data_IF_772896069284
#
_entry.id   IF_772896069284
#
_cell.length_a   1.000
_cell.length_b   1.000
_cell.length_c   1.000
_cell.angle_alpha   90.00
_cell.angle_beta   90.00
_cell.angle_gamma   90.00
#
_symmetry.space_group_name_H-M   'P 1'
#
loop_
_entity.id
_entity.type
_entity.pdbx_description
1 polymer ?
#
# COMPACT_ATOMS: atom_id res chain seq x y z
N UNK A 1 -6.59 1.68 -20.73
CA UNK A 1 -5.84 0.86 -19.81
C UNK A 1 -4.26 1.38 -20.30
N UNK A 2 -3.38 1.51 -19.24
CA UNK A 2 -1.47 1.04 -18.96
C UNK A 2 -1.46 -0.20 -18.76
N UNK A 3 -0.24 -0.63 -18.81
CA UNK A 3 0.34 -1.70 -18.66
C UNK A 3 1.70 -1.16 -17.95
N UNK A 4 1.66 -1.26 -16.61
CA UNK A 4 2.94 -0.49 -16.18
C UNK A 4 3.76 -1.88 -15.89
N UNK A 5 5.46 -1.64 -15.44
CA UNK A 5 6.33 -2.34 -15.48
C UNK A 5 6.27 -2.30 -14.03
N UNK A 6 5.89 -3.74 -13.38
CA UNK A 6 5.91 -3.72 -12.25
C UNK A 6 7.36 -4.66 -11.26
N UNK A 7 8.01 -3.81 -10.28
CA UNK A 7 9.28 -4.16 -9.84
C UNK A 7 9.40 -4.65 -8.16
N UNK A 8 9.62 -5.42 -7.94
CA UNK A 8 9.32 -5.95 -6.50
C UNK A 8 10.88 -5.56 -5.83
N UNK A 9 10.43 -4.44 -5.20
CA UNK A 9 11.88 -3.51 -4.62
C UNK A 9 11.28 -2.35 -3.73
N UNK A 10 11.66 -1.92 -2.68
CA UNK A 10 11.62 -0.96 -1.92
C UNK A 10 12.10 -0.10 -2.63
N UNK A 11 11.31 1.26 -2.25
CA UNK A 11 11.38 2.62 -3.38
C UNK A 11 12.64 2.96 -2.22
N UNK A 12 13.14 4.17 -3.25
CA UNK A 12 13.86 4.77 -2.26
C UNK A 12 13.34 6.15 -1.54
N UNK A 13 13.41 6.62 -0.25
CA UNK A 13 13.46 7.47 0.38
C UNK A 13 12.65 8.71 -0.74
N UNK A 14 13.07 9.45 -1.59
CA UNK A 14 12.60 10.45 -2.03
C UNK A 14 11.24 9.83 -3.27
N UNK A 15 11.90 8.99 -3.63
CA UNK A 15 11.05 8.54 -4.69
C UNK A 15 9.42 8.39 -3.60
N UNK A 16 9.63 7.34 -2.24
CA UNK A 16 8.50 6.97 -1.44
C UNK A 16 7.72 7.94 -1.13
N UNK A 17 8.56 9.62 -1.11
CA UNK A 17 7.69 10.44 -0.22
C UNK A 17 6.99 11.22 -1.39
N UNK A 18 7.85 11.35 -2.81
CA UNK A 18 6.95 11.62 -3.76
C UNK A 18 5.61 11.29 -4.24
N UNK A 19 5.71 10.09 -4.20
CA UNK A 19 4.73 8.95 -4.54
C UNK A 19 3.92 9.66 -3.46
N UNK A 20 3.56 9.15 -2.49
CA UNK A 20 2.76 9.86 -1.25
C UNK A 20 2.28 11.05 -1.62
N UNK A 21 2.86 12.25 -1.56
CA UNK A 21 2.41 13.98 -1.99
C UNK A 21 1.26 13.46 -3.37
N UNK A 22 1.62 12.89 -4.33
CA UNK A 22 1.13 13.22 -5.55
C UNK A 22 0.14 12.32 -6.00
N UNK A 23 -0.09 11.30 -4.85
CA UNK A 23 -1.01 10.82 -4.84
C UNK A 23 -2.57 11.32 -3.75
N UNK A 24 -1.80 12.26 -3.08
CA UNK A 24 -2.56 13.17 -2.36
C UNK A 24 -2.66 12.25 -0.79
N UNK A 25 -1.35 11.61 -0.19
CA UNK A 25 -1.66 11.49 0.49
C UNK A 25 -0.46 12.06 1.55
N UNK A 26 -0.77 12.10 2.74
CA UNK A 26 0.57 13.09 4.06
C UNK A 26 1.43 12.16 3.28
N UNK A 27 2.68 13.19 3.49
CA UNK A 27 4.05 13.24 3.20
C UNK A 27 4.44 12.15 4.76
N UNK A 28 5.95 11.69 4.93
CA UNK A 28 6.46 11.54 6.19
C UNK A 28 7.41 11.84 6.10
N UNK A 29 8.37 11.90 7.20
CA UNK A 29 9.65 12.67 7.64
C UNK A 29 10.61 11.74 6.89
N UNK A 30 11.50 11.96 7.09
CA UNK A 30 12.93 11.47 5.95
C UNK A 30 13.13 10.28 7.29
N UNK A 31 13.27 10.14 8.20
CA UNK A 31 13.77 9.93 9.25
C UNK A 31 12.69 8.40 9.29
N UNK A 32 11.50 8.98 9.66
CA UNK A 32 10.62 7.82 9.75
C UNK A 32 10.18 7.02 8.31
N UNK A 33 10.59 7.83 7.16
CA UNK A 33 10.61 7.33 5.69
C UNK A 33 11.53 6.20 6.02
N UNK A 34 12.60 6.72 6.18
CA UNK A 34 13.89 5.43 6.41
C UNK A 34 13.94 4.26 6.83
N UNK A 35 13.50 4.63 8.51
CA UNK A 35 12.74 3.23 9.24
C UNK A 35 11.88 2.70 8.61
N UNK A 36 10.84 3.16 8.51
CA UNK A 36 9.35 2.63 7.66
C UNK A 36 10.36 1.22 6.54
N UNK A 37 10.42 2.24 5.69
CA UNK A 37 10.60 1.19 4.60
C UNK A 37 11.69 0.04 4.76
N UNK A 38 12.63 0.30 5.67
CA UNK A 38 13.41 -0.76 5.81
C UNK A 38 12.62 -2.19 6.38
N UNK A 39 11.47 -1.65 7.11
CA UNK A 39 10.38 -2.74 7.99
C UNK A 39 9.56 -3.14 6.66
N UNK A 40 10.08 -3.39 5.64
CA UNK A 40 9.04 -4.12 4.43
C UNK A 40 8.60 -5.11 4.28
N UNK A 41 8.17 -5.87 4.31
CA UNK A 41 7.88 -7.19 4.31
C UNK A 41 7.81 -7.88 3.05
N UNK A 42 7.08 -7.01 2.42
CA UNK A 42 7.07 -6.79 0.60
C UNK A 42 6.73 -5.57 -0.07
N UNK A 43 7.42 -4.81 -0.80
CA UNK A 43 7.04 -4.02 -1.81
C UNK A 43 6.81 -4.13 -3.31
N UNK A 44 6.42 -3.61 -4.08
CA UNK A 44 6.59 -3.42 -5.62
C UNK A 44 5.94 -2.10 -6.04
N UNK A 45 6.64 -2.09 -6.59
CA UNK A 45 6.75 -0.35 -7.62
C UNK A 45 6.18 -0.55 -8.72
N UNK A 46 5.14 0.18 -9.25
CA UNK A 46 4.94 0.24 -10.59
C UNK A 46 5.61 1.77 -11.42
N UNK A 47 5.75 1.63 -12.70
CA UNK A 47 6.93 2.11 -13.45
C UNK A 47 5.62 2.19 -14.85
N UNK A 48 5.49 3.70 -15.32
CA UNK A 48 5.67 4.09 -17.14
C UNK A 48 6.38 5.21 -17.43
N UNK A 49 6.81 4.42 -18.38
CA UNK A 49 7.83 5.32 -19.15
C UNK A 49 9.14 5.70 -18.17
N UNK A 50 10.02 4.73 -17.78
CA UNK A 50 10.94 5.00 -16.33
C UNK A 50 10.45 5.70 -15.27
N UNK A 51 9.25 6.20 -15.12
CA UNK A 51 8.87 6.90 -13.62
C UNK A 51 8.32 6.06 -13.10
N UNK A 52 8.83 6.02 -11.84
CA UNK A 52 7.46 5.77 -10.97
C UNK A 52 6.48 6.23 -10.50
N UNK A 53 5.07 5.06 -10.59
CA UNK A 53 4.03 5.90 -10.79
C UNK A 53 3.03 5.35 -9.94
N UNK A 54 3.57 4.66 -9.38
CA UNK A 54 2.63 3.63 -7.82
C UNK A 54 3.38 2.81 -7.10
N UNK A 55 2.80 2.47 -6.26
CA UNK A 55 3.75 1.26 -4.90
C UNK A 55 2.39 0.67 -4.10
N UNK A 56 3.08 -0.60 -3.93
CA UNK A 56 2.31 -0.59 -2.33
C UNK A 56 3.35 -1.46 -1.80
N UNK A 57 3.29 -1.45 0.08
CA UNK A 57 3.60 -2.35 0.54
C UNK A 57 3.14 -3.16 1.78
N UNK A 58 3.93 -4.15 2.31
CA UNK A 58 3.36 -4.87 3.10
C UNK A 58 4.28 -5.01 4.38
N UNK A 59 3.78 -4.91 5.25
CA UNK A 59 4.27 -4.69 6.79
C UNK A 59 3.79 -5.86 7.77
N UNK A 60 4.48 -5.89 9.24
CA UNK A 60 3.63 -6.66 9.83
C UNK A 60 5.14 -7.56 10.39
N UNK A 61 5.05 -8.55 10.99
CA UNK A 61 5.85 -9.54 12.05
C UNK A 61 6.32 -10.52 11.13
N UNK A 62 5.59 -10.70 9.76
CA UNK A 62 6.45 -11.79 9.46
C UNK A 62 5.70 -13.29 9.40
N UNK A 63 4.70 -13.15 10.12
CA UNK A 63 4.01 -15.15 10.84
C UNK A 63 2.53 -14.45 11.24
N UNK A 64 2.26 -14.06 12.09
CA UNK A 64 0.81 -13.47 12.25
C UNK A 64 0.15 -12.19 11.93
N UNK A 65 0.57 -11.18 11.53
CA UNK A 65 -0.31 -10.30 11.16
C UNK A 65 0.61 -9.87 10.04
N UNK A 66 0.00 -9.22 8.78
CA UNK A 66 0.31 -8.65 7.56
C UNK A 66 -0.44 -7.42 7.78
N UNK A 67 0.00 -6.02 7.25
CA UNK A 67 -1.13 -5.47 6.80
C UNK A 67 -0.44 -4.67 5.54
N UNK A 68 -1.70 -4.36 4.64
CA UNK A 68 -0.94 -3.70 3.86
C UNK A 68 -1.07 -2.14 3.88
N UNK A 69 0.13 -1.61 3.00
CA UNK A 69 -0.09 -0.03 3.41
C UNK A 69 0.74 0.70 2.00
N UNK A 70 0.14 1.95 1.77
CA UNK A 70 0.91 2.71 0.86
C UNK A 70 0.79 2.48 -0.23
N UNK A 71 -0.90 1.81 -0.48
CA UNK A 71 -1.23 1.71 -1.93
C UNK A 71 -1.32 3.27 -2.44
N UNK A 72 -0.52 3.42 -3.46
CA UNK A 72 -0.53 4.82 -4.15
C UNK A 72 -0.36 4.79 -5.26
N UNK A 73 -1.28 5.61 -5.99
CA UNK A 73 -1.01 5.76 -7.43
C UNK A 73 -1.21 7.05 -7.68
N UNK A 74 -0.46 7.92 -8.56
CA UNK A 74 -0.19 9.27 -8.57
C UNK A 74 -1.32 9.74 -9.27
N UNK A 75 -1.53 10.85 -8.88
CA UNK A 75 -3.79 11.45 -9.47
C UNK A 75 -3.16 11.54 -10.88
N UNK A 76 -2.26 11.89 -12.00
CA UNK A 76 -2.04 12.10 -12.66
C UNK A 76 -2.27 10.32 -13.69
N UNK A 77 -2.12 9.22 -12.76
CA UNK A 77 -2.49 8.19 -13.89
C UNK A 77 -3.23 7.25 -12.73
N UNK A 78 -3.94 7.66 -12.03
CA UNK A 78 -5.46 6.78 -11.30
C UNK A 78 -6.10 6.60 -12.52
N UNK A 79 -7.20 5.92 -12.17
CA UNK A 79 -8.48 5.14 -13.10
C UNK A 79 -7.87 4.49 -14.55
N UNK A 80 -6.64 3.95 -14.72
CA UNK A 80 -5.82 3.82 -15.51
C UNK A 80 -5.33 1.84 -15.52
N UNK A 81 -5.78 0.99 -14.13
CA UNK A 81 -5.63 -0.05 -13.89
C UNK A 81 -4.34 -0.48 -12.87
N UNK A 82 -3.59 0.57 -12.69
CA UNK A 82 -2.39 0.73 -11.95
C UNK A 82 -2.88 0.19 -10.41
N UNK A 83 -3.76 0.37 -9.60
CA UNK A 83 -3.73 0.09 -8.19
C UNK A 83 -3.97 -1.43 -8.59
N UNK A 84 -5.03 -1.83 -9.55
CA UNK A 84 -5.16 -3.32 -9.77
C UNK A 84 -3.83 -3.98 -10.18
N UNK A 85 -2.96 -3.59 -10.85
CA UNK A 85 -1.68 -4.64 -10.83
C UNK A 85 -1.18 -4.16 -9.66
N UNK A 86 -0.81 -3.58 -9.19
CA UNK A 86 -0.11 -3.37 -8.04
C UNK A 86 -1.13 -4.42 -6.74
N UNK A 87 -2.48 -4.44 -6.42
CA UNK A 87 -2.46 -5.00 -6.01
C UNK A 87 -2.86 -7.03 -6.06
N UNK A 88 -2.63 -6.91 -7.31
CA UNK A 88 -2.57 -8.35 -8.07
C UNK A 88 -1.41 -8.84 -7.46
N UNK A 89 -0.07 -8.50 -7.22
CA UNK A 89 0.78 -8.55 -7.19
C UNK A 89 1.11 -8.95 -5.57
N UNK A 90 0.25 -7.73 -4.65
CA UNK A 90 0.23 -7.55 -3.40
C UNK A 90 -0.35 -9.50 -3.27
N UNK A 91 -1.44 -9.30 -3.39
CA UNK A 91 -2.34 -10.86 -3.07
C UNK A 91 -1.56 -11.69 -3.50
N UNK A 92 -1.01 -11.91 -4.66
CA UNK A 92 0.16 -12.99 -4.64
C UNK A 92 0.98 -13.28 -3.65
N UNK A 93 1.40 -12.37 -3.35
CA UNK A 93 2.62 -12.49 -2.50
C UNK A 93 1.87 -13.14 -1.14
N UNK A 94 0.97 -12.06 -0.73
CA UNK A 94 0.14 -12.93 0.73
C UNK A 94 -0.35 -14.38 0.56
N UNK A 95 -0.49 -14.88 -0.27
CA UNK A 95 -1.00 -16.30 -0.87
C UNK A 95 0.20 -17.34 -0.50
N UNK A 96 1.51 -16.52 -0.74
CA UNK A 96 2.58 -17.22 -0.86
C UNK A 96 3.12 -17.25 0.15
N UNK A 97 2.57 -16.36 0.67
CA UNK A 97 4.09 -16.39 2.40
C UNK A 97 3.30 -15.77 3.19
N UNK A 98 2.03 -15.85 3.59
CA UNK A 98 0.71 -15.31 4.96
C UNK A 98 0.30 -17.16 5.28
N UNK A 99 0.87 -17.68 6.24
CA UNK A 99 0.30 -18.58 6.78
C UNK A 99 -1.34 -18.94 6.94
N UNK A 100 -2.01 -19.22 6.89
CA UNK A 100 -3.87 -19.42 7.50
C UNK A 100 -4.08 -18.70 8.60
N UNK A 101 -3.22 -19.03 9.48
CA UNK A 101 -3.70 -17.89 11.04
C UNK A 101 -3.17 -16.88 11.05
N UNK A 102 -2.60 -16.33 9.62
CA UNK A 102 -2.17 -15.14 9.74
C UNK A 102 -3.13 -14.24 9.35
N UNK A 103 -3.31 -12.67 10.14
CA UNK A 103 -4.35 -11.94 9.78
C UNK A 103 -3.48 -10.80 9.47
N UNK A 104 -4.76 -10.69 8.09
CA UNK A 104 -4.05 -9.49 6.99
C UNK A 104 -5.02 -8.66 7.25
N UNK A 105 -4.51 -6.98 7.25
CA UNK A 105 -5.72 -6.21 7.47
C UNK A 105 -5.28 -5.15 6.42
N UNK A 106 -6.25 -3.92 6.60
CA UNK A 106 -5.58 -2.75 5.49
C UNK A 106 -6.69 -1.68 6.48
N UNK A 107 -6.53 -0.43 6.02
CA UNK A 107 -6.94 0.56 6.01
C UNK A 107 -7.60 1.57 5.20
N UNK A 108 -8.89 1.16 4.74
CA UNK A 108 -8.78 1.88 3.08
C UNK A 108 -9.43 3.41 3.56
N UNK A 109 -8.79 3.86 2.91
CA UNK A 109 -9.33 5.21 3.08
C UNK A 109 -10.73 5.91 1.88
N UNK A 110 -11.67 6.66 1.78
CA UNK A 110 -12.81 7.38 0.93
C UNK A 110 -13.07 6.13 0.34
N UNK A 111 -13.08 6.22 -0.51
CA UNK A 111 -13.55 4.99 -1.41
C UNK A 111 -12.43 3.83 -2.17
N UNK A 112 -11.39 3.92 -1.57
CA UNK A 112 -10.61 3.14 -1.64
C UNK A 112 -10.99 1.77 -1.45
N UNK A 113 -12.01 1.71 -0.92
CA UNK A 113 -12.72 0.23 -0.33
C UNK A 113 -12.80 -0.56 -1.96
N UNK A 114 -13.29 -0.01 -2.81
CA UNK A 114 -14.12 -0.67 -4.21
C UNK A 114 -12.95 -1.14 -4.55
N UNK A 115 -11.58 -0.59 -4.85
CA UNK A 115 -10.44 -1.49 -5.89
C UNK A 115 -9.95 -2.76 -4.54
N UNK A 116 -9.93 -2.50 -3.08
CA UNK A 116 -9.59 -3.68 -2.57
C UNK A 116 -10.79 -4.88 -2.77
N UNK A 117 -12.04 -4.76 -2.51
CA UNK A 117 -12.98 -5.49 -2.52
C UNK A 117 -13.10 -6.10 -3.87
N UNK A 118 -12.27 -5.40 -4.67
CA UNK A 118 -12.20 -6.77 -6.25
C UNK A 118 -11.03 -7.83 -5.78
N UNK A 119 -10.35 -7.75 -5.00
CA UNK A 119 -8.97 -8.23 -4.77
C UNK A 119 -9.06 -9.05 -3.46
N UNK A 120 -10.54 -9.65 -3.30
CA UNK A 120 -11.08 -10.42 -1.97
C UNK A 120 -11.25 -9.88 -0.41
N UNK A 121 -10.90 -8.64 -0.34
CA UNK A 121 -10.87 -7.93 0.69
C UNK A 121 -12.67 -7.48 1.51
N UNK A 122 -12.59 -7.98 2.59
CA UNK A 122 -13.86 -7.20 3.20
C UNK A 122 -14.53 -6.53 4.17
N UNK A 123 -14.80 -5.77 4.45
CA UNK A 123 -14.89 -4.62 5.50
C UNK A 123 -14.58 -5.74 7.12
N UNK A 124 -14.26 -5.26 8.32
CA UNK A 124 -13.97 -6.16 9.03
C UNK A 124 -15.26 -6.08 10.34
N UNK A 125 -15.76 -4.65 10.14
CA UNK A 125 -17.14 -4.51 10.56
C UNK A 125 -18.60 -5.38 10.26
N UNK A 126 -19.36 -5.75 11.00
CA UNK A 126 -19.11 -5.39 12.62
C UNK A 126 -18.28 -6.38 13.88
N UNK A 127 -17.89 -7.20 13.30
CA UNK A 127 -16.91 -7.72 13.83
C UNK A 127 -15.64 -8.05 14.73
N UNK A 128 -14.96 -6.52 14.30
CA UNK A 128 -13.91 -5.74 14.22
C UNK A 128 -13.98 -4.64 13.57
N UNK A 129 -13.31 -3.25 14.33
CA UNK A 129 -13.12 -1.77 13.47
C UNK A 129 -11.78 -1.54 14.02
N UNK A 130 -11.77 -0.72 12.89
CA UNK A 130 -10.06 -0.01 12.61
C UNK A 130 -9.82 1.03 13.66
N UNK A 131 -9.35 1.55 14.60
CA UNK A 131 -9.03 2.72 14.94
C UNK A 131 -7.72 3.08 15.23
N UNK A 132 -7.76 4.06 15.19
CA UNK A 132 -6.06 5.37 14.96
C UNK A 132 -5.98 5.58 16.58
N UNK A 133 -4.85 5.33 17.02
CA UNK A 133 -4.67 5.94 18.22
C UNK A 133 -3.85 7.75 17.64
N UNK A 134 -4.53 8.60 18.01
CA UNK A 134 -4.87 10.44 18.16
C UNK A 134 -3.37 10.44 18.67
N UNK A 135 -2.69 10.94 17.04
CA UNK A 135 -1.78 11.93 17.27
C UNK A 135 -1.96 13.23 16.38
N UNK A 136 -0.88 14.14 16.43
CA UNK A 136 -1.23 15.60 16.02
C UNK A 136 -1.15 15.17 14.52
N UNK A 137 -0.73 14.22 13.64
CA UNK A 137 -0.86 14.44 12.45
C UNK A 137 -1.88 13.62 11.31
N UNK A 138 -2.86 12.84 12.53
CA UNK A 138 -3.95 11.82 12.32
C UNK A 138 -4.95 12.78 11.05
N UNK A 139 -5.24 13.70 11.34
CA UNK A 139 -6.10 14.58 10.82
C UNK A 139 -6.07 13.96 8.62
N UNK A 140 -4.42 14.11 8.43
CA UNK A 140 -3.97 14.05 7.04
C UNK A 140 -3.51 12.93 7.09
N UNK A 141 -4.50 11.76 7.56
CA UNK A 141 -3.92 10.16 7.18
C UNK A 141 -5.05 9.74 5.57
#
# INVERSE_FOLDING_TARGET
MITPTLIEAVPEIDTYRRLRREAGMTDRAPPAAAAGLAGSRYSVIAFVDESAVGMARVIGDGGCFFQICDVAVVAARQCCGIGHALMARVTQWLDNNAGESAFVSLMADGDSHHLYARHGFEFSAPGAQGMVYPRRYRRRQ
#
